data_IF_542022390035
#
_entry.id   IF_542022390035
#
_cell.length_a   1.000
_cell.length_b   1.000
_cell.length_c   1.000
_cell.angle_alpha   90.00
_cell.angle_beta   90.00
_cell.angle_gamma   90.00
#
_symmetry.space_group_name_H-M   'P 1'
#
loop_
_entity.id
_entity.type
_entity.pdbx_description
1 polymer ?
#
# COMPACT_ATOMS: atom_id res chain seq x y z
N UNK A 1 7.70 17.82 -1.40
CA UNK A 1 7.19 17.61 -0.27
C UNK A 1 5.63 17.09 -0.48
N UNK A 2 5.16 16.05 -0.61
CA UNK A 2 3.42 16.29 -1.15
C UNK A 2 2.95 16.15 0.57
N UNK A 3 1.85 17.08 1.24
CA UNK A 3 1.10 17.15 2.08
C UNK A 3 0.96 15.92 2.35
N UNK A 4 0.82 15.64 3.53
CA UNK A 4 -0.35 14.51 4.41
C UNK A 4 -1.45 14.92 4.10
N UNK A 5 -2.53 14.41 2.84
CA UNK A 5 -4.09 14.18 2.77
C UNK A 5 -4.71 13.43 3.34
N UNK A 6 -5.93 14.05 4.06
CA UNK A 6 -6.70 12.77 4.35
C UNK A 6 -7.96 13.11 3.35
N UNK A 7 -8.06 11.64 2.53
CA UNK A 7 -8.77 12.04 1.74
C UNK A 7 -9.92 11.78 1.49
N UNK A 8 -10.71 11.10 2.82
CA UNK A 8 -12.33 11.04 3.17
C UNK A 8 -12.29 9.60 2.64
N UNK A 9 -11.85 8.50 2.42
CA UNK A 9 -11.59 7.12 1.99
C UNK A 9 -12.28 6.53 2.53
N UNK A 10 -12.57 6.73 3.55
CA UNK A 10 -13.06 5.85 5.08
C UNK A 10 -14.59 4.83 4.73
N UNK A 11 -14.85 5.21 3.47
CA UNK A 11 -16.38 4.95 3.10
C UNK A 11 -16.29 4.23 1.80
N UNK A 12 -15.06 4.42 0.67
CA UNK A 12 -15.15 3.61 -0.28
C UNK A 12 -14.82 1.77 -0.16
N UNK A 13 -15.13 1.32 -1.20
CA UNK A 13 -15.08 -0.43 -1.05
C UNK A 13 -13.51 -0.48 -1.38
N UNK A 14 -12.71 -1.68 -0.89
CA UNK A 14 -11.13 -1.77 -1.13
C UNK A 14 -11.13 -1.70 -2.40
N UNK A 15 -11.82 -2.51 -3.82
CA UNK A 15 -11.23 -2.48 -5.26
C UNK A 15 -11.55 -0.91 -5.40
N UNK A 16 -12.46 -0.60 -5.43
CA UNK A 16 -12.35 1.29 -5.70
C UNK A 16 -11.48 1.92 -5.23
N UNK A 17 -11.19 1.61 -4.21
CA UNK A 17 -9.89 2.20 -3.07
C UNK A 17 -8.75 2.14 -4.19
N UNK A 18 -8.19 1.10 -4.91
CA UNK A 18 -7.17 0.05 -5.10
C UNK A 18 -7.31 0.76 -6.71
N UNK A 19 -8.21 1.16 -7.35
CA UNK A 19 -7.98 1.79 -8.60
C UNK A 19 -8.03 3.36 -8.43
N UNK A 20 -8.54 3.42 -7.54
CA UNK A 20 -7.92 5.03 -7.47
C UNK A 20 -6.46 5.30 -6.90
N UNK A 21 -5.86 4.42 -6.06
CA UNK A 21 -4.35 4.74 -6.30
C UNK A 21 -4.12 4.18 -6.98
N UNK A 22 -4.36 3.16 -7.87
CA UNK A 22 -4.12 3.01 -9.44
C UNK A 22 -3.76 4.17 -10.01
N UNK A 23 -4.81 4.38 -10.30
CA UNK A 23 -5.04 5.90 -11.08
C UNK A 23 -4.00 7.06 -10.89
N UNK A 24 -3.89 7.24 -9.64
CA UNK A 24 -2.98 8.38 -9.02
C UNK A 24 -1.57 7.75 -9.08
N UNK A 25 -1.21 6.78 -9.62
CA UNK A 25 0.30 6.39 -9.13
C UNK A 25 0.45 6.08 -7.77
N UNK A 26 -0.39 5.88 -6.72
CA UNK A 26 0.58 5.42 -5.07
C UNK A 26 0.19 4.18 -4.79
N UNK A 27 1.12 3.75 -4.11
CA UNK A 27 1.01 2.66 -3.45
C UNK A 27 -0.13 2.36 -2.61
N UNK A 28 -0.52 1.43 -1.83
CA UNK A 28 -1.26 1.29 -0.70
C UNK A 28 -0.75 0.52 0.27
N UNK A 29 -0.56 1.20 1.62
CA UNK A 29 -0.14 0.80 2.52
C UNK A 29 -1.60 -0.32 3.36
N UNK A 30 -1.63 -1.68 3.62
CA UNK A 30 -3.17 -1.92 4.28
C UNK A 30 -2.63 -3.06 5.44
N UNK A 31 -3.25 -3.07 6.20
CA UNK A 31 -3.53 -4.67 7.38
C UNK A 31 -4.58 -5.37 6.61
N UNK A 32 -5.34 -4.69 5.81
CA UNK A 32 -6.31 -5.65 5.04
C UNK A 32 -5.90 -6.73 3.92
N UNK A 33 -5.32 -7.97 4.32
CA UNK A 33 -4.44 -8.63 3.56
C UNK A 33 -5.21 -9.53 2.48
N UNK A 34 -6.41 -10.08 3.29
CA UNK A 34 -7.39 -10.90 2.70
C UNK A 34 -8.11 -10.41 1.28
N UNK A 35 -8.39 -9.05 1.60
CA UNK A 35 -9.27 -8.51 0.52
C UNK A 35 -8.81 -8.13 -0.78
N UNK A 36 -7.41 -7.38 -0.23
CA UNK A 36 -6.84 -7.00 -1.15
C UNK A 36 -6.01 -7.66 -2.05
N UNK A 37 -5.35 -8.88 -1.41
CA UNK A 37 -4.21 -10.29 -1.99
C UNK A 37 -5.36 -10.50 -2.79
N UNK A 38 -6.89 -11.24 -2.41
CA UNK A 38 -7.97 -11.72 -3.89
C UNK A 38 -7.32 -10.61 -4.77
N UNK A 39 -8.23 -9.31 -4.49
CA UNK A 39 -8.53 -8.42 -5.93
C UNK A 39 -6.80 -8.35 -6.61
N UNK A 40 -5.60 -8.19 -5.56
CA UNK A 40 -4.30 -8.05 -6.71
C UNK A 40 -4.32 -9.07 -7.93
N UNK A 41 -4.87 -10.23 -7.03
CA UNK A 41 -4.94 -11.64 -8.23
C UNK A 41 -5.34 -11.37 -8.83
N UNK A 42 -7.16 -11.29 -8.74
CA UNK A 42 -8.41 -10.97 -9.92
C UNK A 42 -7.69 -9.87 -10.93
N UNK A 43 -7.04 -8.62 -10.53
CA UNK A 43 -6.74 -7.61 -11.48
C UNK A 43 -5.19 -8.38 -12.30
N UNK A 44 -4.06 -9.01 -11.46
CA UNK A 44 -3.58 -9.62 -12.44
C UNK A 44 -3.67 -10.96 -14.05
N UNK A 45 -5.30 -10.92 -13.22
CA UNK A 45 -5.19 -12.44 -14.11
C UNK A 45 -6.07 -11.30 -15.34
N UNK A 46 -6.90 -10.48 -14.92
CA UNK A 46 -7.43 -9.27 -15.63
C UNK A 46 -6.52 -8.55 -16.69
N UNK A 47 -5.10 -8.19 -16.65
CA UNK A 47 -4.26 -7.93 -17.25
C UNK A 47 -4.41 -6.29 -16.11
N UNK A 48 -4.74 -6.26 -15.66
CA UNK A 48 -4.49 -4.90 -14.64
C UNK A 48 -3.31 -4.63 -13.82
N UNK A 49 -3.21 -3.47 -13.51
CA UNK A 49 -1.82 -3.22 -12.61
C UNK A 49 -2.21 -2.23 -11.21
N UNK A 50 -2.00 -2.59 -10.50
CA UNK A 50 -2.37 -1.68 -8.62
C UNK A 50 -0.55 -0.90 -9.11
N UNK A 51 -0.39 0.52 -8.39
CA UNK A 51 0.48 1.22 -8.33
C UNK A 51 1.58 0.54 -6.84
N UNK A 52 1.33 -0.44 -6.05
CA UNK A 52 2.37 -1.06 -5.66
C UNK A 52 1.07 -1.94 -4.25
N UNK A 53 1.41 -2.46 -3.72
CA UNK A 53 0.52 -3.14 -2.46
C UNK A 53 1.56 -3.38 -1.38
N UNK A 54 1.56 -2.89 -0.04
CA UNK A 54 2.51 -2.92 1.40
C UNK A 54 1.75 -3.77 1.92
N UNK A 55 1.69 -4.51 2.26
CA UNK A 55 0.80 -5.01 3.27
C UNK A 55 1.50 -5.22 5.04
N UNK A 56 0.76 -5.02 5.97
CA UNK A 56 1.39 -5.04 7.48
C UNK A 56 0.74 -5.55 8.02
N UNK A 57 1.00 -5.84 9.31
CA UNK A 57 0.08 -6.43 10.75
C UNK A 57 0.51 -6.09 11.50
N UNK A 58 -0.50 -5.95 12.77
CA UNK A 58 -0.40 -5.66 14.06
C UNK A 58 0.65 -6.13 14.91
N UNK A 59 0.90 -7.66 14.82
CA UNK A 59 1.56 -8.71 14.96
C UNK A 59 3.49 -8.10 14.77
N UNK A 60 3.47 -7.58 13.72
CA UNK A 60 4.70 -6.88 12.96
C UNK A 60 4.76 -5.71 13.63
N UNK A 61 4.11 -4.51 13.51
CA UNK A 61 3.91 -3.33 13.85
C UNK A 61 2.74 -2.91 15.24
N UNK A 62 3.20 -3.59 16.18
CA UNK A 62 2.14 -3.04 17.18
C UNK A 62 1.51 -1.43 17.12
N UNK A 63 0.19 -0.58 17.47
CA UNK A 63 0.15 0.06 17.32
C UNK A 63 0.39 1.06 18.59
N UNK A 64 1.52 1.38 18.71
CA UNK A 64 2.30 2.34 19.79
C UNK A 64 2.94 3.24 19.80
N UNK A 65 3.06 3.77 20.39
CA UNK A 65 3.90 5.54 19.91
C UNK A 65 5.40 5.23 19.86
N UNK A 66 5.89 4.03 20.77
CA UNK A 66 7.51 3.86 20.48
C UNK A 66 7.75 2.99 18.89
N UNK A 67 6.41 2.36 18.45
CA UNK A 67 6.82 1.71 17.49
C UNK A 67 6.77 2.37 15.85
N UNK A 68 6.02 3.69 15.99
CA UNK A 68 5.91 4.70 14.53
C UNK A 68 6.94 4.99 14.11
N UNK A 69 7.91 5.18 14.39
CA UNK A 69 9.78 5.56 14.41
C UNK A 69 10.06 4.51 13.53
N UNK A 70 10.16 3.37 14.17
CA UNK A 70 10.39 2.21 13.48
C UNK A 70 9.91 1.68 12.58
N UNK A 71 8.48 1.94 11.96
CA UNK A 71 7.57 1.50 11.25
C UNK A 71 7.60 2.78 10.02
N UNK A 72 7.61 3.92 9.96
CA UNK A 72 8.42 4.92 9.23
C UNK A 72 9.91 4.68 8.80
N UNK A 73 10.78 4.02 9.79
CA UNK A 73 12.62 3.62 8.85
C UNK A 73 12.23 2.50 7.98
N UNK A 74 11.23 1.65 8.61
CA UNK A 74 11.29 0.52 7.58
C UNK A 74 10.05 1.01 6.22
N UNK A 75 9.65 1.57 5.70
CA UNK A 75 8.55 2.14 4.93
C UNK A 75 9.68 2.91 4.27
N UNK A 76 10.37 4.22 4.72
CA UNK A 76 11.47 4.83 4.26
C UNK A 76 12.36 3.77 3.82
N UNK A 77 13.16 2.68 3.94
CA UNK A 77 13.94 1.60 3.61
C UNK A 77 13.26 0.90 2.81
N UNK A 78 12.03 0.65 2.24
CA UNK A 78 11.41 0.60 0.88
C UNK A 78 11.20 1.19 0.02
N UNK A 79 11.29 2.77 0.19
CA UNK A 79 10.73 3.45 -0.39
C UNK A 79 11.99 3.80 -1.25
N UNK A 80 13.23 3.88 -0.38
CA UNK A 80 14.48 4.47 -0.97
C UNK A 80 14.91 3.49 -1.58
N UNK A 81 14.79 2.09 -1.38
CA UNK A 81 14.79 0.76 -2.42
C UNK A 81 14.35 0.78 -3.57
N UNK A 82 13.39 1.84 -3.74
CA UNK A 82 12.59 1.21 -4.96
C UNK A 82 12.04 2.67 -5.96
N UNK A 83 13.50 3.33 -6.17
CA UNK A 83 13.10 4.85 -6.51
C UNK A 83 12.73 5.22 -7.96
N UNK A 84 12.93 3.89 -8.92
CA UNK A 84 12.24 4.10 -9.73
C UNK A 84 10.59 4.68 -10.35
N UNK A 85 10.20 4.99 -11.29
CA UNK A 85 9.19 5.61 -11.86
C UNK A 85 8.05 3.91 -12.15
N UNK A 86 7.40 4.08 -11.03
CA UNK A 86 6.04 2.61 -11.06
C UNK A 86 6.91 1.58 -10.52
N UNK A 87 8.27 1.21 -9.60
CA UNK A 87 9.29 0.86 -9.10
C UNK A 87 8.79 -0.36 -8.42
N UNK A 88 7.42 0.06 -7.70
CA UNK A 88 6.47 -0.84 -6.82
C UNK A 88 5.21 -1.68 -7.97
N UNK A 89 5.08 -0.94 -8.72
CA UNK A 89 3.87 -1.08 -10.20
C UNK A 89 3.83 -2.82 -10.17
N UNK A 90 2.07 -3.45 -9.88
CA UNK A 90 2.07 -4.69 -9.53
C UNK A 90 2.75 -6.11 -9.07
N UNK A 91 3.46 -5.45 -8.10
CA UNK A 91 4.68 -5.94 -6.32
C UNK A 91 3.65 -5.65 -5.31
N UNK A 92 3.65 -6.82 -4.52
CA UNK A 92 3.44 -6.95 -3.25
C UNK A 92 4.33 -6.57 -2.17
N UNK A 93 4.49 -6.45 -1.21
CA UNK A 93 5.71 -6.02 0.03
C UNK A 93 5.41 -6.35 1.09
N UNK A 94 5.60 -7.08 1.87
CA UNK A 94 5.63 -7.23 3.09
C UNK A 94 6.46 -6.71 4.32
N UNK A 95 5.54 -5.09 4.87
CA UNK A 95 6.36 -4.82 6.09
C UNK A 95 6.18 -5.12 7.55
#
# INVERSE_FOLDING_TARGET
>A
MRAVSELGWQSEDDEPLLARCAGEGLALITNNVGDFAVIAQRWADEGRVHAGLIFTSDARWPRRRDMIGRFVDALDALLTGNTGTMSLAGRIHWL
#
